data_IF_545249995703
#
_entry.id   IF_545249995703
#
_cell.length_a   1.000
_cell.length_b   1.000
_cell.length_c   1.000
_cell.angle_alpha   90.00
_cell.angle_beta   90.00
_cell.angle_gamma   90.00
#
_symmetry.space_group_name_H-M   'P 1'
#
loop_
_entity.id
_entity.type
_entity.pdbx_description
1 polymer ?
#
# COMPACT_ATOMS: atom_id res chain seq x y z
N UNK A 1 59.78 -36.47 55.18
CA UNK A 1 60.63 -37.35 54.58
C UNK A 1 60.30 -37.93 53.44
N UNK A 2 61.29 -37.02 52.56
CA UNK A 2 61.47 -37.75 51.17
C UNK A 2 60.04 -37.15 49.95
N UNK A 3 60.54 -36.82 48.94
CA UNK A 3 61.95 -36.40 48.04
C UNK A 3 61.34 -35.90 46.66
N UNK A 4 61.55 -34.21 46.19
CA UNK A 4 62.65 -34.46 44.90
C UNK A 4 61.60 -34.52 43.47
N UNK A 5 61.23 -33.71 42.92
CA UNK A 5 61.68 -32.84 41.95
C UNK A 5 61.58 -33.16 40.25
N UNK A 6 61.60 -32.53 39.36
CA UNK A 6 62.16 -32.41 38.12
C UNK A 6 61.10 -32.37 37.04
N UNK A 7 60.53 -31.71 36.13
CA UNK A 7 60.95 -30.75 35.33
C UNK A 7 60.18 -30.22 33.75
N UNK A 8 60.14 -29.38 33.48
CA UNK A 8 59.67 -28.49 32.52
C UNK A 8 58.98 -29.57 31.00
N UNK A 9 58.07 -29.04 30.68
CA UNK A 9 58.02 -29.45 29.24
C UNK A 9 56.73 -28.18 28.43
N UNK A 10 57.32 -27.27 28.04
CA UNK A 10 56.27 -26.17 27.03
C UNK A 10 55.86 -27.18 26.17
N UNK A 11 54.37 -27.13 25.72
CA UNK A 11 53.59 -27.22 24.60
C UNK A 11 52.61 -26.15 24.62
N UNK A 12 52.66 -25.52 23.14
CA UNK A 12 52.50 -24.39 22.72
C UNK A 12 50.55 -24.67 22.19
N UNK A 13 50.14 -24.19 21.78
CA UNK A 13 48.32 -23.62 21.58
C UNK A 13 48.66 -24.52 20.07
N UNK A 14 47.01 -25.29 20.14
CA UNK A 14 46.54 -25.06 19.25
C UNK A 14 45.11 -25.48 19.80
N UNK A 15 44.02 -24.34 20.27
CA UNK A 15 42.92 -25.01 20.56
C UNK A 15 41.87 -24.86 18.66
N UNK A 16 41.79 -25.93 18.56
CA UNK A 16 40.72 -26.11 17.85
C UNK A 16 39.29 -25.39 18.10
N UNK A 17 39.12 -24.48 17.81
CA UNK A 17 37.85 -24.22 18.46
C UNK A 17 36.83 -24.18 17.54
N UNK A 18 35.99 -25.69 17.44
CA UNK A 18 35.26 -25.94 16.49
C UNK A 18 34.25 -24.66 16.01
N UNK A 19 34.20 -23.39 15.29
CA UNK A 19 33.06 -22.84 14.46
C UNK A 19 31.82 -23.77 14.53
N UNK A 20 31.11 -23.74 15.83
CA UNK A 20 29.86 -24.21 15.65
C UNK A 20 29.35 -23.09 14.30
N UNK A 21 28.85 -23.97 13.14
CA UNK A 21 28.05 -23.06 12.39
C UNK A 21 26.76 -22.54 12.66
N UNK A 22 26.65 -20.98 12.22
CA UNK A 22 26.06 -20.38 13.03
C UNK A 22 24.70 -20.60 13.05
N UNK A 23 23.89 -21.31 13.99
CA UNK A 23 22.65 -21.57 13.96
C UNK A 23 21.46 -20.69 12.72
N UNK A 24 21.57 -21.48 11.94
CA UNK A 24 19.94 -20.82 10.70
C UNK A 24 19.18 -19.75 11.62
N UNK A 25 19.66 -18.35 11.06
CA UNK A 25 18.61 -17.17 11.32
C UNK A 25 17.30 -17.64 10.83
N UNK A 26 16.28 -18.56 11.65
CA UNK A 26 15.04 -19.15 11.70
C UNK A 26 14.30 -17.64 11.50
N UNK A 27 14.66 -17.19 9.85
CA UNK A 27 13.54 -15.97 9.32
C UNK A 27 12.26 -17.36 9.49
N UNK A 28 11.18 -16.59 9.65
CA UNK A 28 10.10 -17.55 9.48
C UNK A 28 9.59 -18.05 7.90
N UNK A 29 10.00 -19.20 7.90
CA UNK A 29 9.24 -20.19 6.76
C UNK A 29 8.80 -19.50 5.65
N UNK A 30 8.31 -19.07 4.49
CA UNK A 30 7.81 -18.05 3.55
C UNK A 30 6.23 -18.75 3.70
N UNK A 31 6.24 -20.17 3.83
CA UNK A 31 4.38 -20.59 3.70
C UNK A 31 4.06 -20.52 5.55
N UNK A 32 4.64 -19.77 6.34
CA UNK A 32 4.31 -19.92 7.66
C UNK A 32 3.46 -18.27 7.41
N UNK A 33 4.01 -16.91 6.86
CA UNK A 33 3.51 -15.67 6.65
C UNK A 33 2.75 -15.66 5.56
N UNK A 34 2.47 -16.29 4.76
CA UNK A 34 1.89 -16.06 3.34
C UNK A 34 0.74 -16.83 3.22
N UNK A 35 -0.72 -16.01 3.08
CA UNK A 35 -2.47 -16.68 2.76
C UNK A 35 -1.67 -17.53 1.29
N UNK A 36 -2.23 -18.82 0.92
CA UNK A 36 -1.71 -19.54 -0.29
C UNK A 36 -3.35 -20.19 -0.70
N UNK A 37 -4.73 -19.35 -0.07
CA UNK A 37 -5.84 -19.66 -0.24
C UNK A 37 -5.91 -19.15 -2.02
N UNK A 38 -6.48 -19.46 -2.59
CA UNK A 38 -7.12 -18.82 -4.13
C UNK A 38 -8.53 -18.41 -3.99
N UNK A 39 -9.18 -18.47 -3.21
CA UNK A 39 -10.61 -17.72 -2.68
C UNK A 39 -11.39 -16.58 -2.69
N UNK A 40 -9.94 -15.91 -3.23
CA UNK A 40 -9.86 -14.44 -3.45
C UNK A 40 -9.54 -14.22 -4.73
N UNK A 41 -10.11 -13.77 -6.21
CA UNK A 41 -9.37 -12.89 -6.93
C UNK A 41 -8.25 -12.60 -7.21
N UNK A 42 -7.11 -12.98 -7.99
CA UNK A 42 -5.88 -11.70 -8.26
C UNK A 42 -5.98 -10.70 -8.11
N UNK A 43 -5.29 -9.45 -8.17
CA UNK A 43 -5.36 -7.96 -8.31
C UNK A 43 -5.68 -8.18 -9.80
N UNK A 44 -6.10 -7.08 -10.62
CA UNK A 44 -5.36 -6.32 -11.60
C UNK A 44 -4.23 -5.77 -11.85
N UNK A 45 -3.60 -5.39 -12.16
CA UNK A 45 -2.25 -4.83 -12.04
C UNK A 45 -2.28 -3.39 -12.80
N UNK A 46 -2.21 -2.63 -11.48
CA UNK A 46 -2.26 -1.43 -11.73
C UNK A 46 -1.13 -0.76 -12.59
N UNK A 47 0.20 -1.26 -12.57
CA UNK A 47 1.60 -0.82 -12.99
C UNK A 47 1.77 0.65 -12.69
N UNK A 48 2.12 0.52 -11.15
CA UNK A 48 2.04 1.69 -10.79
C UNK A 48 2.72 1.72 -9.26
N UNK A 49 4.52 1.86 -8.80
CA UNK A 49 4.53 1.82 -7.83
C UNK A 49 3.46 2.94 -6.89
N UNK A 50 3.26 2.45 -5.88
CA UNK A 50 1.84 3.21 -5.11
C UNK A 50 1.88 2.97 -3.43
N UNK A 51 1.63 3.82 -2.52
CA UNK A 51 1.23 3.32 -1.00
C UNK A 51 -0.36 4.45 -1.44
N UNK A 52 -1.00 4.09 -0.78
CA UNK A 52 -2.39 5.10 -0.34
C UNK A 52 -2.89 5.91 -1.41
N UNK A 53 -2.86 4.40 -2.32
CA UNK A 53 -3.37 5.85 -4.14
C UNK A 53 -5.04 6.34 -3.50
N UNK A 54 -5.16 7.26 -4.51
CA UNK A 54 -6.50 7.78 -4.23
C UNK A 54 -7.09 8.03 -6.06
N UNK A 55 -7.73 7.57 -6.18
CA UNK A 55 -8.34 7.54 -7.75
C UNK A 55 -9.52 8.26 -8.23
N UNK A 56 -9.36 9.03 -9.16
CA UNK A 56 -11.22 9.95 -9.70
C UNK A 56 -10.54 9.95 -11.10
N UNK A 57 -12.05 9.54 -11.64
CA UNK A 57 -12.55 9.64 -12.79
C UNK A 57 -12.89 11.21 -13.44
N UNK A 58 -12.22 11.71 -14.43
CA UNK A 58 -12.57 12.81 -14.75
C UNK A 58 -11.59 12.99 -16.27
N UNK A 59 -13.31 14.16 -17.49
CA UNK A 59 -12.75 13.77 -18.78
C UNK A 59 -12.51 12.89 -19.65
N UNK A 60 -12.50 11.89 -19.14
CA UNK A 60 -12.36 10.41 -19.64
C UNK A 60 -10.96 9.93 -19.23
N UNK A 61 -10.28 10.10 -18.34
CA UNK A 61 -9.10 9.74 -17.64
C UNK A 61 -9.08 9.43 -16.29
N UNK A 62 -8.88 8.41 -15.74
CA UNK A 62 -8.13 8.15 -14.64
C UNK A 62 -6.88 9.05 -14.05
N UNK A 63 -6.92 10.10 -12.75
CA UNK A 63 -6.07 10.38 -12.24
C UNK A 63 -5.44 10.23 -10.66
N UNK A 64 -4.59 9.88 -10.73
CA UNK A 64 -4.10 8.60 -9.47
C UNK A 64 -3.44 9.84 -8.39
N UNK A 65 -3.25 10.03 -7.10
CA UNK A 65 -2.89 10.91 -6.14
C UNK A 65 -2.44 9.55 -5.29
N UNK A 66 -1.11 10.08 -4.70
CA UNK A 66 -0.40 9.05 -4.07
C UNK A 66 0.46 10.13 -2.87
N UNK A 67 0.97 9.06 -1.67
CA UNK A 67 1.74 10.41 -0.90
C UNK A 67 3.16 10.21 -1.38
N UNK A 68 4.44 10.94 -1.23
CA UNK A 68 5.44 11.35 -1.49
C UNK A 68 5.74 12.48 -1.58
N UNK A 69 6.95 12.96 -2.29
CA UNK A 69 7.52 14.44 -2.39
C UNK A 69 6.18 16.01 -2.75
N UNK A 70 5.39 16.31 -1.92
CA UNK A 70 4.60 17.46 -2.50
C UNK A 70 3.09 16.45 -3.00
N UNK A 71 3.09 15.28 -2.72
CA UNK A 71 1.78 14.49 -3.15
C UNK A 71 1.65 14.44 -4.58
N UNK A 72 2.74 13.45 -5.38
CA UNK A 72 2.60 13.87 -6.78
C UNK A 72 1.28 13.00 -7.44
N UNK A 73 0.76 13.13 -8.54
CA UNK A 73 -0.73 12.59 -9.20
C UNK A 73 0.07 12.76 -10.60
N UNK A 74 -1.13 11.59 -11.08
CA UNK A 74 -0.52 10.64 -12.41
C UNK A 74 -1.96 10.68 -13.32
N UNK A 75 -1.98 10.72 -14.53
CA UNK A 75 -2.80 10.54 -15.09
C UNK A 75 -3.08 9.25 -15.91
N UNK A 76 -3.73 8.30 -16.51
CA UNK A 76 -4.03 7.16 -17.41
C UNK A 76 -5.04 7.27 -17.97
N UNK A 77 -5.19 6.62 -19.32
CA UNK A 77 -6.69 6.37 -19.79
C UNK A 77 -7.28 4.80 -19.23
N UNK A 78 -6.83 4.30 -18.84
CA UNK A 78 -7.39 2.89 -17.60
C UNK A 78 -6.76 3.43 -16.49
N UNK A 79 -6.58 2.37 -15.59
CA UNK A 79 -6.66 1.65 -13.82
C UNK A 79 -5.64 0.84 -13.98
N UNK A 80 -5.10 0.14 -15.34
CA UNK A 80 -3.93 -0.24 -15.54
C UNK A 80 -2.50 0.23 -16.11
N UNK A 81 -2.94 1.44 -16.72
CA UNK A 81 -1.73 2.56 -17.29
C UNK A 81 -2.00 2.41 -18.61
N UNK A 82 -0.34 3.21 -18.99
CA UNK A 82 0.57 3.30 -18.69
C UNK A 82 -0.07 4.84 -17.88
N UNK A 83 1.06 4.81 -16.28
CA UNK A 83 0.36 6.20 -15.76
C UNK A 83 1.59 7.33 -16.04
N UNK A 84 1.00 8.82 -16.43
CA UNK A 84 2.18 9.58 -16.73
C UNK A 84 2.14 10.81 -15.52
N UNK A 85 3.07 10.60 -15.07
CA UNK A 85 3.33 11.90 -13.83
C UNK A 85 2.84 12.97 -14.43
N UNK A 86 2.26 14.48 -13.69
CA UNK A 86 1.67 15.46 -14.86
C UNK A 86 1.79 16.89 -13.71
N UNK A 87 2.13 15.95 -12.22
CA UNK A 87 2.03 17.39 -11.43
C UNK A 87 1.93 17.03 -9.87
N UNK A 88 2.59 17.79 -9.12
CA UNK A 88 2.34 17.85 -7.57
C UNK A 88 0.96 18.43 -6.89
N UNK A 89 0.49 17.99 -5.82
CA UNK A 89 -0.95 19.06 -4.88
C UNK A 89 -0.24 20.20 -4.56
N UNK A 90 1.11 20.15 -3.79
CA UNK A 90 1.57 21.41 -3.17
C UNK A 90 2.50 21.85 -4.48
N UNK A 91 2.94 22.92 -4.44
CA UNK A 91 3.90 23.61 -5.44
C UNK A 91 5.13 23.94 -4.28
N UNK A 92 5.52 23.32 -3.05
CA UNK A 92 6.50 23.35 -2.09
C UNK A 92 5.85 22.17 -0.77
N UNK A 93 7.05 23.34 -0.01
CA UNK A 93 6.13 22.68 1.43
C UNK A 93 4.48 22.73 1.88
N UNK A 94 3.79 21.96 2.57
CA UNK A 94 3.08 22.66 2.91
C UNK A 94 3.02 23.85 4.20
N UNK A 95 1.79 25.11 4.14
CA UNK A 95 2.24 25.75 4.87
C UNK A 95 1.99 25.60 6.65
N UNK A 96 1.33 24.03 6.60
CA UNK A 96 0.74 23.84 7.65
C UNK A 96 2.37 23.36 8.65
N UNK A 97 2.50 24.04 9.99
CA UNK A 97 3.99 24.16 10.42
C UNK A 97 3.98 22.82 11.24
N UNK A 98 3.97 21.14 10.92
CA UNK A 98 3.30 20.05 11.98
C UNK A 98 3.66 18.83 10.71
N UNK A 99 4.23 17.87 11.37
CA UNK A 99 4.23 16.48 10.75
C UNK A 99 5.78 16.83 9.59
N UNK A 100 5.74 16.01 8.72
CA UNK A 100 7.02 16.30 7.09
C UNK A 100 6.08 16.70 6.56
N UNK A 101 6.55 18.26 6.28
CA UNK A 101 5.84 19.00 5.34
C UNK A 101 5.96 18.92 3.88
N UNK A 102 7.27 18.24 3.30
CA UNK A 102 7.63 18.00 2.34
C UNK A 102 7.14 17.30 1.35
N UNK A 103 7.13 15.84 2.61
CA UNK A 103 6.11 14.50 2.02
C UNK A 103 5.04 14.09 2.73
N UNK A 104 3.83 14.47 2.31
CA UNK A 104 2.89 13.84 2.76
C UNK A 104 2.36 13.02 2.62
N UNK A 105 1.27 12.15 3.31
CA UNK A 105 0.08 10.60 2.82
C UNK A 105 -0.89 10.96 2.63
N UNK A 106 -1.49 9.62 2.37
CA UNK A 106 -2.84 9.54 2.00
C UNK A 106 -3.18 10.16 1.57
N UNK A 107 -3.40 10.84 0.08
CA UNK A 107 -3.99 12.08 -0.42
C UNK A 107 -5.59 11.35 -0.28
N UNK A 108 -6.47 12.12 -0.62
CA UNK A 108 -7.91 12.08 -1.08
C UNK A 108 -8.28 13.25 -1.92
N UNK A 109 -8.84 12.58 -2.79
CA UNK A 109 -9.03 14.12 -4.10
C UNK A 109 -10.98 13.66 -3.91
N UNK A 110 -11.30 15.05 -4.32
CA UNK A 110 -12.62 14.93 -4.82
C UNK A 110 -13.24 16.22 -5.77
N UNK A 111 -14.01 16.23 -6.50
CA UNK A 111 -14.65 16.84 -7.62
C UNK A 111 -15.97 17.74 -7.04
N UNK A 112 -15.75 18.68 -6.67
CA UNK A 112 -16.78 19.48 -6.82
C UNK A 112 -17.45 21.12 -7.74
N UNK A 113 -18.16 21.05 -9.13
CA UNK A 113 -18.56 21.94 -9.85
C UNK A 113 -17.35 22.57 -10.52
N UNK A 114 -16.14 21.91 -10.49
CA UNK A 114 -15.56 22.23 -11.33
C UNK A 114 -13.85 22.38 -10.94
N UNK A 115 -14.32 22.17 -9.16
CA UNK A 115 -13.12 22.64 -8.23
C UNK A 115 -12.41 21.17 -7.96
N UNK A 116 -11.33 20.96 -7.59
CA UNK A 116 -10.79 19.56 -6.53
C UNK A 116 -10.59 19.88 -5.41
N UNK A 117 -10.60 19.29 -4.47
CA UNK A 117 -9.96 19.20 -3.02
C UNK A 117 -9.45 17.78 -2.87
N UNK A 118 -7.91 18.38 -2.45
CA UNK A 118 -7.30 17.26 -2.23
C UNK A 118 -6.79 17.76 -0.85
N UNK A 119 -7.66 16.73 0.52
CA UNK A 119 -7.12 16.23 1.61
C UNK A 119 -5.44 15.65 1.77
N UNK A 120 -5.04 15.81 2.32
CA UNK A 120 -3.12 15.16 2.68
C UNK A 120 -3.01 15.01 4.14
N UNK A 121 -2.32 14.21 4.47
CA UNK A 121 -1.74 14.49 5.49
C UNK A 121 -0.32 14.63 5.64
N UNK A 122 -0.19 15.29 7.34
CA UNK A 122 1.44 15.57 7.64
C UNK A 122 1.62 14.70 9.17
N UNK A 123 2.23 13.94 9.11
CA UNK A 123 2.70 13.33 10.44
C UNK A 123 4.14 12.17 10.17
N UNK A 124 4.33 11.82 10.97
CA UNK A 124 5.46 10.98 11.49
C UNK A 124 5.23 9.98 11.58
N UNK A 125 6.02 8.74 11.83
CA UNK A 125 5.54 7.35 12.38
C UNK A 125 5.59 7.45 13.95
N UNK A 126 4.78 6.04 13.93
CA UNK A 126 3.76 6.00 15.56
C UNK A 126 3.67 6.99 15.95
N UNK A 127 3.50 8.35 15.52
CA UNK A 127 2.92 9.85 16.39
C UNK A 127 1.03 10.15 16.06
N UNK A 128 0.85 10.60 16.58
CA UNK A 128 -0.33 11.16 16.78
C UNK A 128 -0.73 12.74 16.53
N UNK A 129 1.04 13.17 16.60
CA UNK A 129 1.14 14.86 16.15
C UNK A 129 0.87 14.82 15.06
N UNK A 130 -0.33 14.50 14.29
CA UNK A 130 -0.65 14.32 13.12
C UNK A 130 -1.61 15.84 12.53
N UNK A 131 -1.58 15.96 11.32
CA UNK A 131 -2.96 16.96 10.49
C UNK A 131 -3.29 16.52 9.09
N UNK A 132 -4.60 17.33 9.02
CA UNK A 132 -5.52 16.56 7.65
C UNK A 132 -4.76 18.07 6.97
N UNK A 133 -4.58 18.57 5.89
CA UNK A 133 -4.37 19.60 5.04
C UNK A 133 -5.24 19.45 3.93
N UNK A 134 -6.07 20.72 3.30
CA UNK A 134 -6.60 20.76 1.82
C UNK A 134 -5.74 21.91 1.18
N UNK A 135 -6.25 21.19 -0.32
CA UNK A 135 -5.80 22.09 -1.06
C UNK A 135 -6.87 22.09 -2.43
N UNK A 136 -6.89 22.96 -2.90
CA UNK A 136 -7.55 22.93 -4.54
C UNK A 136 -7.46 23.53 -5.42
N UNK A 137 -7.47 23.34 -6.54
CA UNK A 137 -7.14 23.49 -8.21
C UNK A 137 -8.45 23.19 -8.59
N UNK A 138 -8.66 24.41 -10.08
CA UNK A 138 -9.66 23.68 -11.00
C UNK A 138 -9.45 23.26 -12.43
N UNK A 139 -8.11 23.10 -12.37
CA UNK A 139 -7.45 22.36 -13.75
C UNK A 139 -6.45 21.40 -12.66
N UNK A 140 -6.76 19.94 -12.74
CA UNK A 140 -5.22 19.18 -12.66
C UNK A 140 -4.37 19.15 -13.74
N UNK A 141 -4.56 19.50 -14.78
CA UNK A 141 -3.20 19.77 -16.21
C UNK A 141 -2.68 21.02 -16.11
N UNK A 142 -1.79 21.07 -14.94
CA UNK A 142 -1.20 22.25 -15.13
C UNK A 142 -1.33 23.86 -14.42
N UNK A 143 -2.39 24.15 -13.66
CA UNK A 143 -2.73 25.03 -12.18
C UNK A 143 -2.35 24.54 -11.27
N UNK A 144 -1.62 25.82 -10.73
CA UNK A 144 -0.81 25.85 -9.41
C UNK A 144 -2.37 25.06 -8.34
N UNK A 145 -1.93 24.27 -7.33
CA UNK A 145 -2.79 24.35 -6.34
C UNK A 145 -2.56 24.81 -5.40
N UNK A 146 -4.00 25.66 -4.62
CA UNK A 146 -3.86 26.59 -3.38
C UNK A 146 -3.93 25.49 -1.78
N UNK A 147 -2.92 25.64 -1.39
CA UNK A 147 -3.04 25.02 -0.03
C UNK A 147 -4.08 25.67 1.16
N UNK A 148 -4.89 25.61 1.44
CA UNK A 148 -5.17 25.84 2.48
C UNK A 148 -4.81 25.90 4.06
N UNK A 149 -4.65 24.85 4.28
CA UNK A 149 -4.17 24.58 5.44
C UNK A 149 -4.84 23.29 6.22
N UNK A 150 -4.90 23.74 7.61
CA UNK A 150 -5.00 22.25 8.14
C UNK A 150 -7.01 22.15 8.30
N UNK A 151 -7.39 21.07 8.33
CA UNK A 151 -8.47 20.96 8.30
C UNK A 151 -9.15 20.26 9.77
N UNK A 152 -8.17 19.41 10.47
CA UNK A 152 -8.01 19.04 11.28
C UNK A 152 -6.92 18.50 11.93
N UNK A 153 -5.94 18.81 13.25
CA UNK A 153 -4.88 18.78 14.00
C UNK A 153 -5.32 18.45 15.02
N UNK A 154 -3.89 16.91 15.37
CA UNK A 154 -3.67 16.09 16.70
C UNK A 154 -2.77 16.14 17.32
N UNK A 155 -2.84 16.01 18.61
CA UNK A 155 -1.07 16.38 19.42
C UNK A 155 -0.62 17.69 19.73
N UNK A 156 -0.85 19.00 18.67
CA UNK A 156 -0.91 20.15 18.72
C UNK A 156 -1.47 21.17 17.90
N UNK A 157 -1.01 21.95 18.11
CA UNK A 157 -1.81 23.12 17.30
C UNK A 157 -3.38 23.43 17.06
N UNK A 158 -4.06 24.56 16.89
CA UNK A 158 -5.13 25.08 17.01
C UNK A 158 -6.37 23.99 16.62
N UNK A 159 -7.33 23.84 17.49
CA UNK A 159 -8.23 22.69 17.87
C UNK A 159 -7.68 21.37 18.33
N UNK A 160 -6.80 21.06 18.78
CA UNK A 160 -5.93 20.00 19.02
C UNK A 160 -6.79 19.01 20.44
N UNK A 161 -6.98 20.21 21.16
CA UNK A 161 -7.00 20.08 22.50
C UNK A 161 -8.84 19.80 22.42
N UNK A 162 -9.40 19.68 21.29
CA UNK A 162 -11.18 19.77 21.20
C UNK A 162 -11.29 18.40 21.12
N UNK A 163 -11.78 17.49 22.09
CA UNK A 163 -12.67 15.78 21.46
C UNK A 163 -13.24 15.97 20.17
N UNK A 164 -12.89 14.97 19.54
CA UNK A 164 -12.25 13.59 19.72
C UNK A 164 -10.39 13.90 19.39
N UNK A 165 -10.17 14.56 18.80
CA UNK A 165 -8.70 15.06 18.73
C UNK A 165 -8.07 14.42 19.40
N UNK A 166 -8.25 14.71 20.78
CA UNK A 166 -7.63 14.73 21.79
C UNK A 166 -7.31 12.88 22.41
N UNK A 167 -7.90 11.87 21.29
CA UNK A 167 -7.52 10.87 21.26
C UNK A 167 -7.71 9.84 20.15
N UNK A 168 -7.92 10.72 18.87
CA UNK A 168 -7.40 10.34 17.28
C UNK A 168 -6.35 10.60 16.86
N UNK A 169 -6.02 10.13 16.15
CA UNK A 169 -4.77 10.52 15.07
C UNK A 169 -5.62 11.10 13.84
N UNK A 170 -5.00 12.31 13.32
CA UNK A 170 -5.45 13.05 12.35
C UNK A 170 -4.65 12.82 10.75
N UNK A 171 -4.96 11.48 10.37
CA UNK A 171 -3.91 10.72 9.52
C UNK A 171 -5.48 10.42 8.38
N UNK A 172 -4.82 9.68 7.37
CA UNK A 172 -6.30 9.09 6.52
C UNK A 172 -7.49 9.64 6.21
N UNK A 173 -7.11 10.49 5.77
CA UNK A 173 -8.66 11.46 5.64
C UNK A 173 -8.99 10.81 3.67
N UNK A 174 -10.68 10.53 4.51
CA UNK A 174 -11.79 10.35 3.26
C UNK A 174 -13.13 10.90 3.00
N UNK A 175 -13.36 11.21 2.08
CA UNK A 175 -14.44 12.23 1.89
C UNK A 175 -16.04 11.16 1.39
N UNK A 176 -17.10 11.69 2.01
CA UNK A 176 -18.52 11.34 1.36
C UNK A 176 -19.08 12.53 1.43
N UNK A 177 -20.44 12.46 0.76
CA UNK A 177 -21.48 13.18 0.99
C UNK A 177 -22.84 12.83 1.02
N UNK A 178 -23.71 12.89 1.75
CA UNK A 178 -25.07 12.11 2.61
C UNK A 178 -25.65 12.20 1.34
N UNK A 179 -26.41 11.24 0.56
CA UNK A 179 -27.08 11.25 -0.47
C UNK A 179 -28.45 12.28 0.17
N UNK A 180 -28.94 11.91 1.00
CA UNK A 180 -30.58 12.56 1.70
C UNK A 180 -29.91 14.28 1.86
N UNK A 181 -29.25 14.95 2.33
CA UNK A 181 -28.89 16.40 3.08
C UNK A 181 -27.52 16.83 2.05
N UNK A 182 -26.96 16.19 1.46
CA UNK A 182 -25.87 16.75 0.80
C UNK A 182 -24.82 17.51 1.83
N UNK A 183 -24.99 16.99 3.00
CA UNK A 183 -23.89 17.19 3.85
C UNK A 183 -22.66 16.62 3.51
N UNK A 184 -21.50 17.59 3.43
CA UNK A 184 -20.44 16.52 3.41
C UNK A 184 -19.64 16.48 4.42
N UNK A 185 -18.94 15.56 4.86
CA UNK A 185 -18.27 14.31 5.89
C UNK A 185 -16.61 14.25 5.08
N UNK A 186 -15.82 14.30 6.64
CA UNK A 186 -14.34 13.86 6.73
C UNK A 186 -14.09 12.68 7.50
N UNK A 187 -14.15 11.86 6.79
CA UNK A 187 -13.72 10.64 7.22
C UNK A 187 -12.01 10.52 7.92
N UNK A 188 -11.54 10.05 9.16
CA UNK A 188 -9.83 10.06 9.46
C UNK A 188 -9.64 9.46 10.36
N UNK A 189 -8.33 8.60 10.79
CA UNK A 189 -8.11 8.10 11.94
C UNK A 189 -7.15 6.84 11.45
N UNK A 190 -6.15 6.78 11.89
CA UNK A 190 -5.56 5.32 12.26
C UNK A 190 -5.22 4.91 13.76
N UNK A 191 -5.06 3.93 14.04
CA UNK A 191 -5.19 3.16 15.57
C UNK A 191 -5.55 4.08 16.30
N UNK A 192 -5.13 4.43 17.68
CA UNK A 192 -5.11 4.35 18.75
C UNK A 192 -6.98 4.44 19.00
N UNK A 193 -8.02 5.44 18.82
CA UNK A 193 -9.16 5.46 19.13
C UNK A 193 -10.20 4.73 17.66
N UNK A 194 -9.43 4.43 16.68
CA UNK A 194 -9.81 4.25 15.39
C UNK A 194 -10.23 5.79 14.66
N UNK A 195 -11.12 5.05 13.56
CA UNK A 195 -11.57 5.46 12.50
C UNK A 195 -13.04 6.72 13.17
N UNK A 196 -12.70 8.24 13.07
CA UNK A 196 -14.26 8.93 13.25
C UNK A 196 -14.59 9.59 11.95
N UNK A 197 -15.69 10.56 12.13
CA UNK A 197 -16.43 11.07 11.11
C UNK A 197 -16.38 12.71 11.51
N UNK A 198 -16.27 13.68 11.02
CA UNK A 198 -16.49 15.20 11.38
C UNK A 198 -17.51 15.60 9.88
N UNK A 199 -18.59 16.76 10.37
CA UNK A 199 -19.45 17.24 9.27
C UNK A 199 -18.02 18.62 9.02
N UNK A 200 -17.83 18.30 7.32
CA UNK A 200 -17.30 19.55 7.06
C UNK A 200 -18.62 21.26 7.04
N UNK A 201 -17.99 22.24 6.97
CA UNK A 201 -18.79 23.66 6.82
C UNK A 201 -18.80 23.54 4.81
N UNK A 202 -19.65 24.07 4.30
CA UNK A 202 -20.03 24.58 3.34
C UNK A 202 -18.90 24.54 2.34
N UNK A 203 -17.89 25.16 2.73
CA UNK A 203 -16.68 25.32 1.70
C UNK A 203 -16.13 24.11 1.52
N UNK A 204 -16.25 23.10 2.35
CA UNK A 204 -15.17 21.75 2.30
C UNK A 204 -13.65 22.57 2.77
N UNK A 205 -13.73 23.07 3.28
CA UNK A 205 -11.99 23.56 3.64
C UNK A 205 -11.86 23.51 5.68
N UNK A 206 -13.05 23.60 5.75
CA UNK A 206 -13.11 23.53 7.37
C UNK A 206 -13.69 22.69 8.12
N UNK A 207 -13.99 22.51 9.38
CA UNK A 207 -14.64 21.47 9.70
C UNK A 207 -16.02 22.92 10.61
N UNK A 208 -17.63 21.76 10.41
CA UNK A 208 -18.17 23.02 10.39
C UNK A 208 -18.92 23.72 11.94
N UNK A 209 -18.39 22.88 12.53
CA UNK A 209 -18.48 23.43 13.97
C UNK A 209 -16.49 23.04 15.17
N UNK A 210 -15.96 23.74 15.03
CA UNK A 210 -14.94 23.40 15.11
C UNK A 210 -14.22 22.94 16.60
N UNK A 211 -14.88 23.40 17.19
CA UNK A 211 -14.99 23.94 19.12
C UNK A 211 -15.87 23.03 19.74
N UNK A 212 -16.83 22.70 19.00
CA UNK A 212 -17.66 21.57 19.32
C UNK A 212 -18.04 20.52 18.06
N UNK A 213 -17.21 19.62 17.51
CA UNK A 213 -17.47 19.25 16.48
C UNK A 213 -18.31 17.74 16.84
N UNK A 214 -19.15 17.87 16.05
CA UNK A 214 -20.52 17.17 15.99
C UNK A 214 -19.88 15.35 15.31
N UNK A 215 -18.68 14.67 16.14
CA UNK A 215 -18.01 13.86 15.89
C UNK A 215 -18.35 12.69 15.79
N UNK A 216 -18.56 11.70 14.88
CA UNK A 216 -19.05 9.92 15.55
C UNK A 216 -18.01 9.22 14.90
N UNK A 217 -17.79 8.42 15.67
CA UNK A 217 -16.74 6.74 15.40
C UNK A 217 -17.48 6.46 14.65
N UNK A 218 -16.92 5.77 13.71
CA UNK A 218 -17.14 4.92 12.66
C UNK A 218 -17.17 3.45 12.86
N UNK A 219 -15.77 3.53 13.39
CA UNK A 219 -15.22 1.85 13.71
C UNK A 219 -14.35 2.21 15.07
N UNK A 220 -14.29 0.72 15.87
CA UNK A 220 -13.45 0.85 17.12
C UNK A 220 -13.30 -0.86 17.62
N UNK A 221 -11.95 -1.10 18.09
CA UNK A 221 -11.65 -2.20 18.47
C UNK A 221 -11.63 -2.25 19.85
N UNK A 222 -12.96 -2.20 20.86
CA UNK A 222 -13.07 -2.24 22.67
C UNK A 222 -11.97 -3.25 23.11
N UNK A 223 -11.51 -3.13 24.51
CA UNK A 223 -10.62 -3.73 25.09
C UNK A 223 -9.31 -4.47 24.26
N UNK A 224 -9.12 -3.95 23.10
CA UNK A 224 -7.65 -4.02 22.70
C UNK A 224 -6.74 -2.54 23.08
N UNK A 225 -5.34 -3.14 23.14
CA UNK A 225 -4.46 -2.06 23.18
C UNK A 225 -4.37 -1.63 21.99
N UNK A 226 -3.73 -2.10 21.14
CA UNK A 226 -3.18 -1.96 20.02
C UNK A 226 -4.36 -2.39 19.04
N UNK A 227 -4.82 -1.16 18.37
CA UNK A 227 -6.41 -1.02 17.37
C UNK A 227 -6.06 -0.88 15.51
N UNK A 228 -6.04 -2.07 15.00
CA UNK A 228 -4.78 -1.69 13.65
C UNK A 228 -5.86 -1.37 12.83
N UNK A 229 -6.34 -0.29 13.24
CA UNK A 229 -7.71 -0.24 11.76
C UNK A 229 -7.28 1.54 11.58
N UNK A 230 -7.28 1.78 9.80
CA UNK A 230 -7.07 3.01 9.34
C UNK A 230 -7.63 2.90 8.45
N UNK A 231 -6.67 3.98 6.89
CA UNK A 231 -7.03 4.06 6.03
C UNK A 231 -8.70 4.17 5.15
N UNK A 232 -9.34 4.78 6.25
CA UNK A 232 -10.82 4.20 5.66
C UNK A 232 -11.26 5.11 4.50
N UNK A 233 -12.31 4.32 3.78
CA UNK A 233 -13.24 4.95 2.92
C UNK A 233 -14.76 4.60 3.23
N UNK A 234 -15.76 5.91 2.73
CA UNK A 234 -16.93 5.57 2.66
C UNK A 234 -17.64 5.41 0.84
N UNK A 235 -18.11 4.67 0.50
CA UNK A 235 -19.79 4.72 -0.62
C UNK A 235 -20.40 4.71 -0.62
N UNK A 236 -21.28 4.77 -1.27
CA UNK A 236 -22.25 4.64 -1.15
C UNK A 236 -23.28 3.61 -2.42
N UNK A 237 -24.16 2.91 -2.08
CA UNK A 237 -24.61 2.35 -3.48
C UNK A 237 -25.95 1.45 -2.80
N UNK A 238 -27.32 1.56 -3.32
CA UNK A 238 -28.29 1.05 -3.62
C UNK A 238 -28.64 1.25 -2.31
N UNK A 239 -28.99 2.66 -1.57
CA UNK A 239 -29.69 2.48 -0.17
C UNK A 239 -28.71 2.42 1.22
N UNK A 240 -27.68 2.14 0.58
CA UNK A 240 -26.07 1.72 1.75
C UNK A 240 -25.17 2.86 1.89
N UNK A 241 -24.89 3.07 2.86
CA UNK A 241 -23.48 3.59 2.98
C UNK A 241 -22.75 2.51 3.41
N UNK A 242 -21.10 2.39 2.86
CA UNK A 242 -20.16 1.07 3.33
C UNK A 242 -18.97 1.80 3.84
N UNK A 243 -19.21 1.79 4.92
CA UNK A 243 -17.79 2.27 5.51
C UNK A 243 -16.38 0.76 5.39
N UNK A 244 -15.21 1.46 4.58
CA UNK A 244 -14.26 0.72 4.58
C UNK A 244 -12.89 1.14 5.03
N UNK A 245 -12.35 0.26 5.52
CA UNK A 245 -11.39 0.35 6.16
C UNK A 245 -9.82 -0.76 6.29
N UNK A 246 -8.64 -0.67 6.29
CA UNK A 246 -7.64 -1.32 6.58
C UNK A 246 -7.22 -1.79 7.61
N UNK A 247 -7.14 -3.33 7.58
CA UNK A 247 -7.30 -3.65 9.38
C UNK A 247 -6.16 -4.31 9.19
N UNK A 248 -5.39 -4.31 10.30
CA UNK A 248 -3.96 -5.57 10.35
C UNK A 248 -2.68 -4.39 10.30
N UNK A 249 -1.86 -4.65 10.67
CA UNK A 249 -0.24 -4.40 10.39
C UNK A 249 0.28 -4.10 8.96
N UNK A 250 0.51 -3.07 8.82
CA UNK A 250 1.09 -2.88 7.40
C UNK A 250 2.44 -2.14 7.26
N UNK A 251 2.93 -2.37 6.33
CA UNK A 251 4.58 -1.83 6.02
C UNK A 251 5.62 -1.80 6.89
N UNK A 252 7.04 -1.77 6.32
CA UNK A 252 8.17 -1.76 6.91
C UNK A 252 8.18 -3.20 7.19
N UNK A 253 7.95 -4.18 6.86
CA UNK A 253 8.10 -5.37 6.90
C UNK A 253 9.71 -5.79 7.02
N UNK A 254 10.39 -5.05 6.76
CA UNK A 254 11.82 -5.72 6.34
C UNK A 254 12.41 -4.84 7.59
N UNK A 255 11.97 -4.04 8.46
CA UNK A 255 12.35 -3.48 9.61
C UNK A 255 11.96 -4.15 10.70
N UNK A 256 10.58 -4.28 10.99
CA UNK A 256 9.98 -4.54 11.73
C UNK A 256 9.35 -6.14 12.15
N UNK A 257 9.86 -6.67 10.66
CA UNK A 257 9.55 -8.66 10.62
C UNK A 257 7.62 -8.75 10.96
N UNK A 258 7.35 -9.53 9.75
CA UNK A 258 6.07 -9.94 9.57
C UNK A 258 5.26 -10.13 10.74
N UNK A 259 4.19 -9.95 10.59
CA UNK A 259 2.75 -10.72 11.34
C UNK A 259 2.80 -11.51 12.04
N UNK A 260 1.75 -12.32 12.55
CA UNK A 260 1.02 -13.45 12.35
C UNK A 260 0.23 -13.35 11.13
N UNK A 261 0.24 -14.56 10.75
CA UNK A 261 -1.11 -14.79 9.52
C UNK A 261 -2.01 -14.70 9.86
N UNK A 262 -2.89 -13.26 8.71
CA UNK A 262 -4.51 -12.46 9.08
C UNK A 262 -3.92 -11.53 10.09
N UNK A 263 -3.17 -11.40 10.53
CA UNK A 263 -2.75 -9.89 11.33
C UNK A 263 -1.94 -8.92 10.22
N UNK A 264 -1.71 -9.12 9.13
CA UNK A 264 -1.08 -8.09 8.18
C UNK A 264 -2.38 -7.68 7.50
N UNK A 265 -2.18 -6.45 6.65
CA UNK A 265 -3.62 -5.63 6.39
C UNK A 265 -4.55 -6.30 5.44
N UNK A 266 -5.58 -6.18 5.75
CA UNK A 266 -6.80 -6.79 4.73
C UNK A 266 -7.79 -5.57 4.83
N UNK A 267 -8.16 -5.77 3.52
CA UNK A 267 -9.18 -4.86 3.24
C UNK A 267 -11.21 -5.52 3.79
N UNK A 268 -11.58 -4.61 4.86
CA UNK A 268 -13.03 -4.45 5.43
C UNK A 268 -13.95 -3.06 5.37
N UNK A 269 -15.30 -3.99 5.02
CA UNK A 269 -16.58 -3.16 5.02
C UNK A 269 -17.34 -3.67 6.55
N UNK A 270 -18.12 -2.49 6.77
CA UNK A 270 -19.34 -2.68 7.48
C UNK A 270 -20.36 -2.12 6.34
N UNK A 271 -21.65 -1.91 6.34
CA UNK A 271 -22.92 -1.00 5.88
C UNK A 271 -23.62 -0.45 6.83
N UNK A 272 -24.20 0.85 6.51
CA UNK A 272 -25.68 1.18 7.55
C UNK A 272 -26.51 2.14 6.25
N UNK A 273 -27.58 2.48 6.77
CA UNK A 273 -28.69 3.07 5.84
C UNK A 273 -28.46 4.58 6.19
N UNK A 274 -27.69 5.19 7.11
CA UNK A 274 -27.18 6.40 7.28
C UNK A 274 -25.31 6.50 7.37
N UNK A 275 -25.49 7.66 6.80
CA UNK A 275 -24.18 8.03 6.45
C UNK A 275 -23.04 8.14 7.51
N UNK A 276 -23.76 8.28 8.62
CA UNK A 276 -23.33 8.54 10.17
C UNK A 276 -22.94 7.40 11.05
N UNK A 277 -23.92 6.43 10.50
CA UNK A 277 -23.74 4.75 10.99
C UNK A 277 -25.22 4.68 11.60
N UNK A 278 -25.17 3.91 13.12
CA UNK A 278 -23.90 2.88 13.03
C UNK A 278 -23.79 2.08 11.86
N UNK A 279 -22.74 1.57 11.85
CA UNK A 279 -22.59 0.32 10.91
C UNK A 279 -21.97 -0.93 11.44
N UNK A 280 -22.73 -1.95 10.63
CA UNK A 280 -22.60 -3.40 10.68
C UNK A 280 -21.77 -4.52 10.31
N UNK A 281 -20.88 -5.05 9.94
CA UNK A 281 -20.56 -6.45 9.29
C UNK A 281 -21.52 -7.18 8.92
N UNK A 282 -21.61 -8.02 8.18
CA UNK A 282 -22.11 -9.07 7.53
C UNK A 282 -22.59 -9.55 8.23
N UNK A 283 -22.50 -10.08 9.03
CA UNK A 283 -22.87 -11.40 10.53
C UNK A 283 -23.40 -10.42 11.58
N UNK A 284 -23.84 -8.88 11.08
CA UNK A 284 -24.46 -7.85 12.23
C UNK A 284 -23.87 -7.29 13.42
N UNK A 285 -22.37 -7.25 13.17
CA UNK A 285 -21.28 -7.38 14.12
C UNK A 285 -21.24 -5.79 14.09
N UNK A 286 -21.56 -5.05 15.07
CA UNK A 286 -20.97 -3.71 15.22
C UNK A 286 -19.53 -3.08 14.65
N UNK A 287 -19.62 -2.88 13.71
CA UNK A 287 -17.89 -2.02 13.90
C UNK A 287 -17.23 -1.25 14.92
N UNK A 288 -17.98 -0.77 15.72
CA UNK A 288 -17.60 -0.45 17.11
C UNK A 288 -17.17 -1.35 18.38
N UNK A 289 -17.46 -2.88 17.47
CA UNK A 289 -17.27 -3.56 18.55
C UNK A 289 -16.28 -4.46 17.85
N UNK A 290 -15.59 -3.70 16.85
CA UNK A 290 -14.27 -4.60 16.16
C UNK A 290 -15.07 -5.50 15.50
N UNK A 291 -15.95 -5.27 14.47
CA UNK A 291 -16.18 -5.71 13.47
C UNK A 291 -16.22 -5.63 12.19
N UNK A 292 -16.73 -6.24 10.95
CA UNK A 292 -15.83 -5.94 9.78
C UNK A 292 -15.62 -7.16 8.62
N UNK A 293 -16.61 -7.09 7.88
CA UNK A 293 -16.14 -8.37 6.72
C UNK A 293 -15.17 -7.80 6.02
N UNK A 294 -14.49 -9.06 5.71
CA UNK A 294 -12.95 -9.03 5.14
C UNK A 294 -13.78 -8.78 3.36
N UNK A 295 -13.03 -8.08 2.98
CA UNK A 295 -13.89 -8.51 1.72
C UNK A 295 -12.27 -8.37 0.33
N UNK A 296 -11.36 -8.04 0.96
CA UNK A 296 -10.02 -8.58 0.30
C UNK A 296 -8.77 -8.40 1.36
N UNK A 297 -8.25 -9.51 1.14
CA UNK A 297 -6.70 -10.10 1.89
C UNK A 297 -5.69 -11.04 1.11
N UNK A 298 -4.51 -10.40 1.61
CA UNK A 298 -3.52 -11.61 1.01
C UNK A 298 -3.66 -12.72 0.77
N UNK A 299 -3.43 -13.17 -0.27
CA UNK A 299 -4.13 -14.55 -1.50
C UNK A 299 -2.79 -14.76 -1.93
N UNK A 300 -3.02 -16.09 -2.36
CA UNK A 300 -2.15 -16.91 -3.75
C UNK A 300 -0.81 -16.87 -3.25
N UNK A 301 -0.54 -16.72 -2.44
CA UNK A 301 1.26 -16.42 -1.73
C UNK A 301 1.91 -14.87 -2.58
N UNK A 302 0.83 -14.52 -3.53
CA UNK A 302 1.65 -13.46 -4.18
C UNK A 302 1.05 -12.20 -3.92
N UNK A 303 0.00 -12.30 -3.35
CA UNK A 303 -0.88 -10.51 -2.70
C UNK A 303 -0.41 -10.59 -1.07
N UNK A 304 0.60 -9.54 -0.97
CA UNK A 304 0.14 -9.50 0.40
C UNK A 304 -0.06 -8.04 1.18
N UNK A 305 -0.49 -8.04 2.13
CA UNK A 305 -1.09 -7.11 3.46
C UNK A 305 -1.69 -5.87 2.07
N UNK A 306 -2.92 -6.17 1.38
CA UNK A 306 -3.48 -5.28 0.65
C UNK A 306 -4.59 -4.22 1.36
N UNK A 307 -4.62 -2.52 0.98
CA UNK A 307 -4.66 -1.67 1.55
C UNK A 307 -4.71 -0.67 1.33
N UNK A 308 -4.77 0.60 2.09
CA UNK A 308 -5.02 1.89 1.89
C UNK A 308 -5.54 2.20 0.51
N UNK A 309 -7.18 2.12 0.93
CA UNK A 309 -8.15 1.33 -0.56
C UNK A 309 -8.90 2.58 -0.60
N UNK A 310 -9.46 2.39 -1.66
CA UNK A 310 -10.77 3.69 -1.94
C UNK A 310 -12.06 2.34 -2.98
N UNK A 311 -13.39 3.17 -3.09
CA UNK A 311 -14.09 2.62 -3.92
C UNK A 311 -14.22 3.51 -5.22
N UNK A 312 -13.93 3.38 -6.29
CA UNK A 312 -14.61 4.37 -7.77
C UNK A 312 -15.79 3.65 -8.13
N UNK A 313 -16.48 4.69 -7.70
CA UNK A 313 -18.20 4.48 -8.10
C UNK A 313 -18.07 4.39 -9.51
N UNK A 314 -18.67 3.69 -10.58
CA UNK A 314 -19.12 3.26 -11.80
C UNK A 314 -20.60 3.47 -11.84
N UNK A 315 -20.86 3.59 -12.89
CA UNK A 315 -22.48 3.88 -13.37
C UNK A 315 -23.05 2.48 -13.80
N UNK A 316 -24.64 2.17 -14.00
CA UNK A 316 -25.15 0.99 -14.31
C UNK A 316 -24.89 -0.12 -15.33
N UNK A 317 -23.89 0.85 -16.34
CA UNK A 317 -23.05 -0.21 -17.26
C UNK A 317 -21.83 -0.90 -17.03
N UNK A 318 -20.98 -0.48 -15.94
CA UNK A 318 -20.01 -1.02 -14.95
C UNK A 318 -19.75 -1.14 -13.60
N UNK A 319 -19.53 -2.01 -13.30
CA UNK A 319 -19.30 -2.39 -11.65
C UNK A 319 -18.49 -1.70 -11.16
N UNK A 320 -18.34 -1.57 -9.61
CA UNK A 320 -17.39 -0.42 -8.65
C UNK A 320 -16.46 -0.80 -8.74
N UNK A 321 -15.32 -0.47 -8.45
CA UNK A 321 -13.95 -0.37 -8.86
C UNK A 321 -13.20 -0.16 -7.37
N UNK A 322 -12.98 -1.20 -6.93
CA UNK A 322 -12.03 -1.39 -5.89
C UNK A 322 -10.60 -1.04 -5.83
N UNK A 323 -9.99 -0.09 -5.32
CA UNK A 323 -8.65 0.01 -5.54
C UNK A 323 -7.71 -0.02 -4.12
N UNK A 324 -6.35 -0.11 -4.52
CA UNK A 324 -5.54 -0.40 -3.02
C UNK A 324 -4.07 -0.24 -3.16
N UNK A 325 -2.97 -0.22 -2.59
CA UNK A 325 -1.91 -0.89 -2.80
C UNK A 325 -1.75 -2.35 -2.02
N UNK A 326 -0.73 -2.93 -2.38
CA UNK A 326 -0.31 -4.39 -2.34
C UNK A 326 1.16 -4.73 -1.92
N UNK A 327 1.37 -5.22 -1.55
CA UNK A 327 3.25 -5.77 -2.18
C UNK A 327 2.66 -7.16 -2.54
N UNK A 328 4.49 -7.24 -3.99
CA UNK A 328 3.60 -8.43 -4.24
C UNK A 328 5.10 -9.49 -4.22
N UNK A 329 4.96 -10.47 -3.08
CA UNK A 329 5.99 -11.35 -2.67
C UNK A 329 6.98 -11.32 -4.09
N UNK A 330 6.61 -11.55 -4.92
CA UNK A 330 7.91 -12.07 -5.93
C UNK A 330 8.48 -10.54 -6.42
N UNK A 331 8.67 -9.76 -5.84
CA UNK A 331 9.33 -8.33 -5.69
C UNK A 331 9.77 -8.19 -4.60
N UNK A 332 9.53 -7.95 -3.42
CA UNK A 332 9.75 -7.37 -2.04
C UNK A 332 8.69 -7.26 -1.50
N UNK A 333 9.23 -6.76 -0.30
CA UNK A 333 7.99 -6.40 1.14
C UNK A 333 8.12 -4.78 1.39
N UNK A 334 9.36 -3.82 0.66
CA UNK A 334 9.73 -3.22 0.86
C UNK A 334 8.25 -1.73 0.57
N UNK A 335 8.20 -0.68 1.29
CA UNK A 335 7.49 0.39 1.40
C UNK A 335 6.99 0.52 0.03
N UNK A 336 8.30 1.43 -0.79
CA UNK A 336 8.20 1.77 -2.08
C UNK A 336 8.03 0.75 -3.19
N UNK A 337 7.96 -0.62 -2.76
CA UNK A 337 8.00 -1.68 -3.46
C UNK A 337 6.13 -1.72 -3.76
N UNK A 338 5.25 -1.41 -2.76
CA UNK A 338 4.50 -1.46 -2.63
C UNK A 338 3.53 -1.21 -4.43
N UNK A 339 2.76 -1.62 -5.09
CA UNK A 339 2.10 -1.64 -6.31
C UNK A 339 0.47 -1.28 -6.22
N UNK A 340 -0.22 -0.47 -7.39
CA UNK A 340 -1.39 -0.43 -7.85
C UNK A 340 -1.78 -1.59 -7.75
N UNK A 341 -3.16 -2.12 -7.21
CA UNK A 341 -3.75 -3.17 -7.48
C UNK A 341 -5.44 -2.76 -7.37
N UNK A 342 -6.24 -3.68 -8.77
CA UNK A 342 -7.44 -3.18 -8.47
C UNK A 342 -8.45 -4.39 -8.82
N UNK A 343 -9.43 -4.07 -8.35
CA UNK A 343 -10.97 -4.96 -8.95
C UNK A 343 -12.24 -4.64 -8.97
N UNK A 344 -13.27 -5.43 -9.72
CA UNK A 344 -14.12 -4.85 -9.73
C UNK A 344 -15.03 -5.69 -8.32
N UNK A 345 -15.96 -4.96 -8.18
CA UNK A 345 -17.29 -5.30 -6.84
C UNK A 345 -18.41 -5.33 -8.10
N UNK A 346 -19.07 -6.57 -7.30
CA UNK A 346 -20.43 -7.20 -7.10
C UNK A 346 -21.05 -7.10 -5.80
N UNK A 347 -22.15 -6.46 -5.98
CA UNK A 347 -22.98 -6.80 -4.52
C UNK A 347 -24.02 -8.23 -4.13
N UNK A 348 -23.43 -8.92 -3.53
CA UNK A 348 -24.71 -10.16 -3.44
C UNK A 348 -25.34 -10.11 -2.07
N UNK A 349 -26.55 -9.72 -2.18
CA UNK A 349 -27.28 -9.32 -1.31
C UNK A 349 -26.90 -7.93 -0.56
N UNK A 350 -26.72 -7.41 -1.71
CA UNK A 350 -25.94 -5.98 -0.98
C UNK A 350 -24.67 -5.99 -0.13
N UNK A 351 -23.90 -6.74 -0.27
CA UNK A 351 -22.44 -7.11 -0.08
C UNK A 351 -21.24 -6.96 -0.70
N UNK A 352 -20.31 -6.05 -0.81
CA UNK A 352 -19.10 -6.09 -1.84
C UNK A 352 -18.46 -7.43 -1.64
N UNK A 353 -18.59 -8.22 -2.92
CA UNK A 353 -17.43 -8.97 -3.29
C UNK A 353 -16.38 -8.37 -4.39
N UNK A 354 -15.28 -8.75 -4.36
CA UNK A 354 -13.93 -8.56 -5.27
C UNK A 354 -14.79 -9.61 -6.75
N UNK A 355 -14.49 -9.61 -7.50
CA UNK A 355 -14.57 -10.76 -8.79
C UNK A 355 -13.52 -10.42 -9.97
N UNK A 356 -13.24 -11.69 -10.45
CA UNK A 356 -12.33 -11.17 -11.49
C UNK A 356 -12.46 -10.18 -12.53
N UNK A 357 -11.15 -9.37 -13.15
CA UNK A 357 -11.55 -8.89 -14.33
C UNK A 357 -12.41 -9.46 -15.03
N UNK A 358 -13.11 -8.81 -16.00
CA UNK A 358 -13.55 -9.24 -17.38
C UNK A 358 -12.81 -9.85 -18.60
N UNK A 359 -11.75 -9.03 -18.77
CA UNK A 359 -10.59 -9.68 -19.32
C UNK A 359 -9.03 -10.56 -19.17
N UNK A 360 -9.69 -10.87 -17.14
CA UNK A 360 -8.68 -11.36 -16.33
C UNK A 360 -8.08 -12.94 -17.18
N UNK A 361 -8.99 -13.19 -18.12
CA UNK A 361 -8.34 -14.66 -18.75
C UNK A 361 -7.57 -14.30 -19.75
N UNK A 362 -6.68 -13.03 -20.06
CA UNK A 362 -5.69 -12.55 -20.86
C UNK A 362 -4.71 -12.09 -20.49
N UNK A 363 -4.53 -11.61 -18.85
CA UNK A 363 -3.57 -11.42 -18.52
C UNK A 363 -2.17 -12.54 -18.04
N UNK A 364 -2.60 -14.17 -17.94
CA UNK A 364 -1.61 -15.12 -18.24
C UNK A 364 -1.00 -15.35 -19.21
N UNK A 365 -0.37 -14.40 -19.77
CA UNK A 365 0.94 -14.86 -20.72
C UNK A 365 2.32 -15.12 -19.87
N UNK A 366 3.28 -16.71 -19.83
CA UNK A 366 4.39 -16.17 -18.77
C UNK A 366 5.50 -15.39 -19.36
N UNK A 367 5.72 -14.10 -18.90
CA UNK A 367 6.91 -13.58 -19.27
C UNK A 367 8.10 -14.46 -19.09
N UNK A 368 8.40 -15.56 -19.95
CA UNK A 368 10.07 -15.81 -19.57
C UNK A 368 10.71 -15.49 -20.77
N UNK A 369 11.05 -14.52 -20.39
CA UNK A 369 12.42 -13.37 -21.10
C UNK A 369 13.68 -14.09 -20.38
N UNK A 370 14.15 -15.10 -21.54
CA UNK A 370 15.74 -15.74 -21.07
C UNK A 370 16.20 -14.23 -21.57
N UNK A 371 17.42 -13.97 -20.96
CA UNK A 371 18.55 -12.55 -21.15
C UNK A 371 19.23 -13.19 -22.50
N UNK A 372 19.34 -12.87 -23.85
CA UNK A 372 19.78 -12.66 -24.67
C UNK A 372 21.04 -12.77 -24.86
N UNK A 373 21.97 -13.49 -25.45
CA UNK A 373 23.30 -13.89 -25.00
C UNK A 373 24.43 -12.69 -24.97
N UNK A 374 23.58 -11.00 -25.04
CA UNK A 374 24.29 -10.29 -25.68
C UNK A 374 24.72 -9.77 -24.41
N UNK A 375 24.31 -9.56 -22.84
CA UNK A 375 24.92 -9.43 -21.63
C UNK A 375 25.98 -9.83 -20.67
N UNK A 376 26.93 -10.48 -21.22
CA UNK A 376 27.83 -10.97 -20.98
C UNK A 376 29.58 -10.49 -21.27
N UNK A 377 29.55 -9.32 -21.87
CA UNK A 377 30.26 -8.68 -22.54
C UNK A 377 30.55 -7.42 -22.47
N UNK A 378 30.19 -6.81 -20.52
CA UNK A 378 30.69 -5.22 -20.61
C UNK A 378 30.74 -5.65 -19.26
N UNK A 379 32.12 -5.98 -18.52
CA UNK A 379 32.46 -5.94 -17.31
C UNK A 379 33.46 -6.92 -17.01
N UNK A 380 34.51 -6.48 -17.95
CA UNK A 380 35.90 -7.32 -17.26
C UNK A 380 36.75 -6.19 -18.54
N UNK A 381 37.37 -5.00 -17.94
CA UNK A 381 38.23 -4.35 -18.36
C UNK A 381 39.08 -3.39 -16.91
N UNK A 382 40.19 -4.75 -17.15
CA UNK A 382 41.35 -3.73 -16.13
C UNK A 382 42.45 -4.50 -15.57
N UNK A 383 43.85 -5.17 -16.18
CA UNK A 383 44.84 -5.80 -15.41
C UNK A 383 44.65 -7.24 -15.98
N UNK A 384 45.68 -7.76 -16.55
CA UNK A 384 46.93 -7.83 -17.34
C UNK A 384 47.95 -8.83 -17.54
N UNK A 385 48.18 -8.59 -18.66
CA UNK A 385 49.71 -9.61 -19.00
C UNK A 385 49.40 -11.38 -18.70
N UNK A 386 50.36 -11.89 -19.52
CA UNK A 386 51.09 -13.13 -19.66
C UNK A 386 50.19 -14.39 -19.78
N UNK A 387 50.23 -14.40 -20.94
CA UNK A 387 50.69 -16.16 -21.87
C UNK A 387 50.15 -17.65 -21.41
N UNK A 388 49.74 -18.41 -22.18
CA UNK A 388 50.32 -19.68 -22.45
C UNK A 388 48.80 -20.78 -22.08
N UNK A 389 48.82 -21.19 -22.87
CA UNK A 389 48.52 -23.19 -23.02
C UNK A 389 46.49 -23.64 -22.27
N UNK A 390 46.13 -24.05 -23.59
CA UNK A 390 45.85 -25.36 -23.69
C UNK A 390 45.42 -26.07 -22.31
N UNK A 391 44.55 -26.60 -22.06
CA UNK A 391 43.92 -28.20 -21.96
C UNK A 391 42.04 -27.85 -21.38
N UNK A 392 41.29 -28.77 -22.01
CA UNK A 392 40.69 -29.24 -21.38
C UNK A 392 38.96 -28.77 -22.02
N UNK A 393 38.84 -28.58 -23.43
CA UNK A 393 37.45 -28.63 -23.92
C UNK A 393 36.89 -29.88 -24.47
N UNK A 394 36.88 -31.10 -23.81
CA UNK A 394 36.39 -32.48 -24.52
C UNK A 394 35.63 -33.21 -23.41
N UNK A 395 34.80 -32.69 -22.72
CA UNK A 395 33.71 -33.63 -22.04
C UNK A 395 32.12 -33.30 -22.20
N UNK A 396 31.55 -32.07 -22.67
CA UNK A 396 30.25 -31.34 -22.49
C UNK A 396 29.64 -31.58 -24.08
N UNK A 397 29.77 -32.13 -24.93
CA UNK A 397 29.27 -32.51 -26.44
C UNK A 397 28.78 -33.88 -26.83
N UNK A 398 28.72 -34.98 -25.49
CA UNK A 398 28.19 -36.20 -25.74
C UNK A 398 26.89 -36.17 -25.03
N UNK A 399 26.04 -35.30 -24.90
CA UNK A 399 24.62 -35.31 -24.11
C UNK A 399 23.30 -34.69 -25.09
N UNK A 400 23.69 -34.36 -26.47
CA UNK A 400 22.52 -34.00 -27.09
C UNK A 400 22.73 -34.51 -28.32
N UNK A 401 21.82 -36.01 -28.52
CA UNK A 401 22.04 -36.63 -29.70
C UNK A 401 21.36 -35.94 -30.89
N UNK A 402 22.54 -35.45 -31.83
CA UNK A 402 22.13 -35.63 -33.60
C UNK A 402 22.98 -36.09 -34.30
N UNK A 403 22.53 -36.98 -35.07
CA UNK A 403 23.80 -37.10 -35.90
C UNK A 403 23.91 -36.53 -37.04
N UNK A 404 25.69 -36.19 -37.89
CA UNK A 404 25.61 -36.04 -38.79
C UNK A 404 25.02 -35.44 -39.94
N UNK A 405 25.36 -33.97 -40.06
CA UNK A 405 24.82 -33.71 -42.22
C UNK A 405 26.05 -32.70 -42.27
N UNK A 406 26.90 -33.12 -43.24
CA UNK A 406 27.88 -32.38 -43.71
C UNK A 406 27.17 -30.82 -44.80
N UNK A 407 27.96 -29.86 -44.56
CA UNK A 407 28.36 -28.75 -45.79
C UNK A 407 28.26 -27.13 -45.38
N UNK A 408 29.53 -26.55 -45.21
CA UNK A 408 29.77 -25.81 -46.36
C UNK A 408 31.32 -25.41 -46.56
N UNK A 409 32.14 -25.35 -47.61
CA UNK A 409 33.06 -25.01 -47.90
C UNK A 409 33.35 -23.59 -48.09
N UNK A 410 34.39 -22.36 -47.91
CA UNK A 410 34.92 -21.26 -48.57
C UNK A 410 34.48 -20.15 -47.76
N UNK A 411 35.11 -19.43 -47.28
CA UNK A 411 36.63 -18.74 -47.39
C UNK A 411 36.25 -17.91 -48.47
N UNK A 412 36.32 -16.28 -48.24
CA UNK A 412 37.11 -15.24 -49.10
C UNK A 412 36.36 -14.04 -48.85
N UNK A 413 37.11 -13.49 -47.64
CA UNK A 413 37.26 -12.08 -47.50
C UNK A 413 37.14 -10.94 -46.26
#
# INVERSE_FOLDING_TARGET
MYRSKLLFLWAALIALGRATPASHLWGPTLSRVYDTTDTLPRPNVGNLNVHDPNVVFWKDHYYLFKGGVHVPYFRAANMSGPWTQIGTVLDGDSVIHQGNRSRPWAPTTVERNGTFYCFYTLSTRGSRNSAIGVATTTVLDGSPWIDHGAVVRTGQGNGSTVWPFTVSNAIDASFIRDQATGQAYLNYGSFWHDIWQVPLADDWLSIKSPERPDAVQLTFIPREVVRPEEGSWLSYHDGYYYAWFSHGECCNFDEHGFPERNDEYSIRVGRSRAVRGPFVDHDNKMLLDGGGTVVYASNHGLVYAPGGLGVLARNDSSPDILYYHYLNTSIGFRDDQALLGWNYLKYDNGWPVVIDGIDAKTSAAPVYQLPSRLYLLTMMGRWSRSALCFTAFSEILANWGFSTGLWLYLLWS
#
